data_IF_404374876008
#
_entry.id   IF_404374876008
#
_cell.length_a   1.000
_cell.length_b   1.000
_cell.length_c   1.000
_cell.angle_alpha   90.00
_cell.angle_beta   90.00
_cell.angle_gamma   90.00
#
_symmetry.space_group_name_H-M   'P 1'
#
loop_
_entity.id
_entity.type
_entity.pdbx_description
1 polymer ?
#
# COMPACT_ATOMS: atom_id res chain seq x y z
N UNK A 1 -15.68 -7.09 5.23
CA UNK A 1 -16.40 -6.19 5.88
C UNK A 1 -14.80 -5.33 5.33
N UNK A 2 -14.67 -4.65 4.21
CA UNK A 2 -13.41 -3.72 4.37
C UNK A 2 -14.11 -2.38 4.62
N UNK A 3 -13.43 -2.01 5.75
CA UNK A 3 -13.60 -0.70 6.22
C UNK A 3 -12.97 0.23 5.33
N UNK A 4 -13.81 1.32 5.93
CA UNK A 4 -14.26 2.70 4.82
C UNK A 4 -13.05 3.35 5.02
N UNK A 5 -11.67 2.82 4.57
CA UNK A 5 -10.40 3.78 4.46
C UNK A 5 -10.44 4.03 2.75
N UNK A 6 -10.37 4.95 2.49
CA UNK A 6 -10.20 5.76 1.07
C UNK A 6 -8.58 5.01 0.91
N UNK A 7 -8.51 3.52 0.05
CA UNK A 7 -7.31 3.02 -0.21
C UNK A 7 -7.16 3.53 -1.73
N UNK A 8 -5.86 4.13 -2.36
CA UNK A 8 -5.02 4.02 -3.31
C UNK A 8 -4.76 3.17 -3.96
N UNK A 9 -5.25 2.05 -4.51
CA UNK A 9 -4.56 1.03 -5.26
C UNK A 9 -3.34 1.31 -6.52
N UNK A 10 -2.76 0.85 -6.60
CA UNK A 10 -1.66 0.71 -7.84
C UNK A 10 -1.92 -0.72 -8.11
N UNK A 11 -1.96 -0.97 -9.40
CA UNK A 11 -1.31 -2.33 -9.81
C UNK A 11 -0.79 -2.12 -11.53
N UNK A 12 -0.01 -3.36 -12.17
CA UNK A 12 0.13 -3.58 -13.53
C UNK A 12 -1.30 -3.60 -14.40
N UNK A 13 -1.25 -3.50 -15.53
CA UNK A 13 -2.71 -3.25 -16.57
C UNK A 13 -3.15 -5.24 -16.31
N UNK A 14 -2.17 -5.87 -16.41
CA UNK A 14 -2.23 -7.38 -16.03
C UNK A 14 -3.02 -7.88 -14.82
N UNK A 15 -2.46 -7.28 -13.89
CA UNK A 15 -3.52 -6.94 -12.73
C UNK A 15 -4.90 -7.12 -12.46
N UNK A 16 -5.30 -5.68 -13.32
CA UNK A 16 -6.81 -5.39 -13.57
C UNK A 16 -6.97 -6.32 -14.71
N UNK A 17 -6.48 -6.39 -15.47
CA UNK A 17 -7.25 -7.65 -16.76
C UNK A 17 -7.92 -8.66 -16.06
N UNK A 18 -7.26 -9.64 -15.25
CA UNK A 18 -7.86 -10.95 -14.55
C UNK A 18 -9.00 -10.02 -13.27
N UNK A 19 -9.31 -9.31 -13.42
CA UNK A 19 -10.07 -8.53 -12.02
C UNK A 19 -11.34 -8.10 -12.29
N UNK A 20 -12.07 -8.34 -11.98
CA UNK A 20 -13.57 -7.31 -12.00
C UNK A 20 -13.46 -6.33 -11.33
N UNK A 21 -13.28 -4.94 -11.79
CA UNK A 21 -13.52 -3.99 -11.16
C UNK A 21 -15.06 -4.05 -10.82
N UNK A 22 -15.72 -4.46 -10.98
CA UNK A 22 -17.19 -4.51 -10.23
C UNK A 22 -17.30 -5.05 -8.79
N UNK A 23 -16.31 -5.20 -8.60
CA UNK A 23 -16.47 -6.16 -7.12
C UNK A 23 -16.20 -4.89 -5.84
N UNK A 24 -16.15 -4.45 -4.83
CA UNK A 24 -15.89 -3.90 -3.93
C UNK A 24 -15.15 -4.43 -3.36
N UNK A 25 -14.43 -5.73 -3.76
CA UNK A 25 -13.70 -6.50 -2.40
C UNK A 25 -12.70 -7.20 -3.51
N UNK A 26 -11.16 -6.89 -3.62
CA UNK A 26 -10.40 -8.10 -3.97
C UNK A 26 -9.96 -9.33 -3.70
N UNK A 27 -10.15 -10.32 -4.19
CA UNK A 27 -9.67 -11.49 -3.29
C UNK A 27 -7.98 -11.74 -3.14
N UNK A 28 -7.00 -10.88 -3.80
CA UNK A 28 -5.83 -10.80 -3.41
C UNK A 28 -5.82 -9.37 -3.74
N UNK A 29 -4.52 -8.60 -2.79
CA UNK A 29 -3.90 -7.63 -3.13
C UNK A 29 -3.28 -7.47 -4.48
N UNK A 30 -3.06 -6.08 -4.56
CA UNK A 30 -2.03 -6.19 -5.85
C UNK A 30 -0.42 -6.05 -5.20
N UNK A 31 0.40 -5.90 -6.48
CA UNK A 31 1.52 -6.55 -6.21
C UNK A 31 2.34 -5.01 -5.07
N UNK A 32 1.69 -3.76 -4.93
CA UNK A 32 1.79 -2.94 -4.11
C UNK A 32 0.57 -2.09 -3.88
N UNK A 33 0.45 -1.80 -2.38
CA UNK A 33 -0.31 -1.03 -2.07
C UNK A 33 -0.24 -0.02 -1.67
N UNK A 34 -0.88 1.42 -1.42
CA UNK A 34 -0.25 2.45 -1.38
C UNK A 34 -1.29 3.34 -0.59
N UNK A 35 -1.07 3.52 0.54
CA UNK A 35 -1.72 4.64 1.31
C UNK A 35 -1.30 6.31 1.96
N UNK A 36 -2.05 7.05 1.69
CA UNK A 36 -1.85 8.36 2.23
C UNK A 36 -2.08 8.55 3.96
N UNK A 37 -0.37 8.80 4.38
CA UNK A 37 -1.20 9.01 5.90
C UNK A 37 -1.77 10.93 5.64
N UNK A 38 -2.76 10.76 6.63
CA UNK A 38 -3.31 12.53 7.17
C UNK A 38 -3.66 12.40 8.38
N UNK A 39 -3.61 13.87 8.71
CA UNK A 39 -4.01 13.73 10.11
C UNK A 39 -5.01 13.06 10.76
N UNK A 40 -5.71 12.58 10.01
CA UNK A 40 -7.06 11.55 10.58
C UNK A 40 -6.69 10.14 11.01
N UNK A 41 -5.34 10.26 10.85
CA UNK A 41 -4.95 8.45 10.65
C UNK A 41 -4.08 8.18 11.78
N UNK A 42 -4.85 7.53 12.44
CA UNK A 42 -3.75 6.87 13.45
C UNK A 42 -2.75 5.97 13.01
N UNK A 43 -1.40 5.52 13.60
CA UNK A 43 0.24 4.85 13.48
C UNK A 43 -0.99 3.29 13.34
N UNK A 44 -1.33 3.08 14.95
CA UNK A 44 -1.91 1.90 14.85
C UNK A 44 -2.82 1.28 13.79
N UNK A 45 -3.79 2.24 12.94
CA UNK A 45 -4.59 2.17 11.59
C UNK A 45 -3.66 1.53 10.46
N UNK A 46 -2.49 2.60 10.00
CA UNK A 46 -1.26 2.35 9.50
C UNK A 46 -0.87 0.65 9.53
N UNK A 47 -0.53 0.20 10.57
CA UNK A 47 0.20 -0.33 11.06
C UNK A 47 -0.35 -2.28 10.64
N UNK A 48 -2.06 -1.68 10.96
CA UNK A 48 -3.08 -2.70 10.81
C UNK A 48 -3.63 -2.81 9.20
N UNK A 49 -3.76 -2.02 8.54
CA UNK A 49 -3.95 -2.06 6.90
C UNK A 49 -2.58 -2.14 6.38
N UNK A 50 -1.41 -1.90 6.83
CA UNK A 50 0.10 -2.26 6.37
C UNK A 50 0.00 -4.04 6.26
N UNK A 51 -0.35 -4.40 7.42
CA UNK A 51 -0.34 -6.17 7.58
C UNK A 51 -1.36 -6.59 6.39
N UNK A 52 -2.88 -6.08 6.90
CA UNK A 52 -3.51 -6.80 6.46
C UNK A 52 -3.36 -6.69 4.76
N UNK A 53 -2.68 -5.70 3.42
CA UNK A 53 -2.38 -5.86 2.39
C UNK A 53 -1.70 -7.08 2.27
N UNK A 54 -0.06 -6.82 3.03
CA UNK A 54 0.70 -8.17 2.60
C UNK A 54 -0.27 -9.76 3.01
N UNK A 55 -0.69 -9.69 4.10
CA UNK A 55 -1.28 -10.67 4.33
C UNK A 55 -2.29 -11.42 2.94
N UNK A 56 -2.46 -10.37 2.44
CA UNK A 56 -3.39 -10.57 1.02
C UNK A 56 -2.61 -10.75 -0.16
N UNK A 57 -1.59 -10.77 -0.07
CA UNK A 57 -0.32 -10.66 -1.23
C UNK A 57 0.26 -10.05 -1.71
N UNK A 58 0.16 -8.25 -1.07
CA UNK A 58 0.75 -7.50 -1.37
C UNK A 58 2.04 -7.79 -1.34
N UNK A 59 3.29 -7.34 -2.31
CA UNK A 59 4.57 -7.41 -2.09
C UNK A 59 5.21 -6.29 -1.08
N UNK A 60 4.53 -5.16 -1.77
CA UNK A 60 4.79 -3.98 -0.72
C UNK A 60 3.72 -3.11 -0.66
N UNK A 61 3.72 -3.04 0.65
CA UNK A 61 3.12 -1.68 1.45
C UNK A 61 3.64 -0.39 1.22
N UNK A 62 3.06 0.52 1.16
CA UNK A 62 3.37 2.18 1.07
C UNK A 62 2.76 2.79 1.97
N UNK A 63 3.79 3.90 2.91
CA UNK A 63 3.18 4.65 3.34
C UNK A 63 3.36 5.86 2.76
N UNK A 64 2.24 7.08 2.13
CA UNK A 64 3.23 8.14 1.83
C UNK A 64 2.67 9.67 2.64
N UNK A 65 3.01 9.84 2.84
CA UNK A 65 2.84 11.47 3.35
C UNK A 65 2.08 12.82 2.81
N UNK A 66 2.50 13.62 2.93
CA UNK A 66 1.55 14.94 2.26
C UNK A 66 2.51 15.78 1.74
N UNK A 67 3.97 15.13 2.00
CA UNK A 67 5.02 16.12 1.46
C UNK A 67 5.61 14.96 0.69
N UNK A 68 5.18 13.63 0.77
CA UNK A 68 5.65 12.83 -0.43
C UNK A 68 6.63 12.11 -0.25
N UNK A 69 6.47 11.83 1.21
CA UNK A 69 7.81 11.05 1.72
C UNK A 69 7.35 9.80 1.92
N UNK A 70 7.98 8.95 1.42
CA UNK A 70 7.58 7.36 1.35
C UNK A 70 8.29 6.06 2.12
N UNK A 71 7.49 5.68 3.05
CA UNK A 71 7.89 4.30 3.67
C UNK A 71 7.38 3.34 3.17
N UNK A 72 8.56 2.16 2.86
CA UNK A 72 7.99 0.91 2.56
C UNK A 72 8.08 -0.43 3.48
N UNK A 73 7.30 -0.98 3.63
CA UNK A 73 6.51 -2.09 3.84
C UNK A 73 6.58 -3.48 3.30
N UNK A 74 7.63 -4.52 3.48
CA UNK A 74 7.37 -5.93 3.35
C UNK A 74 7.35 -6.72 4.37
N UNK A 75 6.95 -8.27 4.15
CA UNK A 75 6.26 -8.92 5.05
C UNK A 75 8.06 -9.13 6.38
N UNK A 76 9.43 -8.95 5.72
CA UNK A 76 10.42 -8.59 6.64
C UNK A 76 10.29 -7.52 7.25
N UNK A 77 9.15 -6.35 7.35
CA UNK A 77 9.06 -5.26 7.58
C UNK A 77 9.67 -3.95 6.99
N UNK A 78 9.77 -2.51 7.66
CA UNK A 78 10.17 -1.30 7.09
C UNK A 78 11.32 -1.92 6.07
N UNK A 79 11.80 -1.16 4.85
CA UNK A 79 12.67 -1.15 3.80
C UNK A 79 13.32 -0.31 3.34
N UNK A 80 14.50 0.54 3.49
CA UNK A 80 14.86 2.11 3.32
C UNK A 80 14.63 2.54 1.53
N UNK A 81 14.34 1.14 0.88
CA UNK A 81 14.24 1.49 -0.65
C UNK A 81 12.62 0.68 -0.90
N UNK A 82 12.28 0.77 -1.67
CA UNK A 82 11.74 -0.33 -3.39
C UNK A 82 12.28 -1.23 -3.92
N UNK A 83 11.84 -2.45 -3.85
CA UNK A 83 12.61 -2.96 -4.79
C UNK A 83 12.02 -3.16 -6.20
N UNK A 84 10.61 -2.45 -6.44
CA UNK A 84 10.57 -2.32 -8.09
C UNK A 84 11.39 -1.62 -8.72
N UNK A 85 12.55 -0.67 -8.15
CA UNK A 85 13.65 0.07 -8.99
C UNK A 85 13.27 1.60 -9.26
N UNK A 86 12.25 1.78 -8.83
CA UNK A 86 11.12 3.33 -9.29
C UNK A 86 12.13 4.36 -8.34
N UNK A 87 12.94 5.40 -8.98
CA UNK A 87 13.31 6.68 -8.17
C UNK A 87 12.26 6.88 -7.05
N UNK A 88 11.82 6.59 -5.87
CA UNK A 88 10.86 7.33 -5.13
C UNK A 88 12.08 8.24 -3.99
N UNK A 89 11.68 9.36 -3.71
CA UNK A 89 11.96 10.23 -2.98
C UNK A 89 11.62 9.37 -1.31
N UNK A 90 12.57 9.29 -0.75
CA UNK A 90 12.56 8.80 0.45
C UNK A 90 12.65 10.23 1.44
N UNK A 91 11.74 10.54 2.18
CA UNK A 91 11.99 11.34 3.38
C UNK A 91 13.00 11.43 4.33
N UNK A 92 14.20 11.46 3.98
CA UNK A 92 14.62 11.69 5.07
C UNK A 92 15.01 13.15 6.33
N UNK A 93 13.74 12.74 7.49
CA UNK A 93 13.75 13.21 8.28
C UNK A 93 14.41 12.91 9.92
#
# INVERSE_FOLDING_TARGET
MAYGSRMSLWGSKAFFQRQSLVRDSFDKAPDICVEIISSGNSDAEMRQKTALYLRQGAREAWLVDLEGNCRFFTEDGEQGKTGFGAPVSVGVH
#
